data_IF_366964294972
#
_entry.id   IF_366964294972
#
_cell.length_a   1.000
_cell.length_b   1.000
_cell.length_c   1.000
_cell.angle_alpha   90.00
_cell.angle_beta   90.00
_cell.angle_gamma   90.00
#
_symmetry.space_group_name_H-M   'P 1'
#
loop_
_entity.id
_entity.type
_entity.pdbx_description
1 polymer ?
#
# COMPACT_ATOMS: atom_id res chain seq x y z
N UNK A 1 25.40 0.83 10.60
CA UNK A 1 24.61 0.52 11.12
C UNK A 1 23.87 2.24 11.06
N UNK A 2 22.73 2.85 10.25
CA UNK A 2 22.21 3.93 10.34
C UNK A 2 21.96 4.56 11.77
N UNK A 3 22.20 6.06 11.95
CA UNK A 3 22.45 6.67 13.06
C UNK A 3 20.57 6.38 13.67
N UNK A 4 19.90 6.28 12.84
CA UNK A 4 18.01 6.46 12.99
C UNK A 4 18.12 4.77 13.64
N UNK A 5 18.34 3.60 12.80
CA UNK A 5 18.38 2.41 13.53
C UNK A 5 19.00 2.40 14.72
N UNK A 6 19.97 2.69 14.63
CA UNK A 6 20.74 2.94 15.87
C UNK A 6 19.73 4.05 16.98
N UNK A 7 18.85 4.68 16.84
CA UNK A 7 18.57 5.66 17.95
C UNK A 7 17.38 4.92 18.52
N UNK A 8 16.14 4.14 17.15
CA UNK A 8 15.27 2.88 17.12
C UNK A 8 16.03 2.02 18.32
N UNK A 9 16.74 1.38 18.02
CA UNK A 9 17.30 0.73 18.73
C UNK A 9 17.18 0.58 20.20
N UNK A 10 18.10 1.86 20.07
CA UNK A 10 18.39 2.49 21.52
C UNK A 10 17.32 2.62 22.71
N UNK A 11 16.50 3.90 22.25
CA UNK A 11 15.22 3.89 22.43
C UNK A 11 13.95 2.96 22.60
N UNK A 12 14.24 1.74 21.62
CA UNK A 12 13.17 0.85 21.36
C UNK A 12 13.20 -0.36 22.41
N UNK A 13 14.26 -0.75 22.51
CA UNK A 13 14.80 -2.23 23.23
C UNK A 13 14.34 -2.19 24.95
N UNK A 14 14.25 -0.70 24.88
CA UNK A 14 14.36 -0.16 26.55
C UNK A 14 13.14 0.50 27.18
N UNK A 15 12.00 0.56 26.51
CA UNK A 15 10.98 1.53 26.46
C UNK A 15 10.19 0.49 26.01
N UNK A 16 8.69 0.94 27.27
CA UNK A 16 7.54 0.71 26.92
C UNK A 16 7.29 1.01 25.25
N UNK A 17 6.56 0.05 24.49
CA UNK A 17 6.18 0.64 23.03
C UNK A 17 5.02 1.42 22.82
N UNK A 18 4.89 2.05 24.14
CA UNK A 18 3.91 3.94 24.22
C UNK A 18 5.35 4.72 23.76
N UNK A 19 6.34 4.61 23.83
CA UNK A 19 7.16 5.57 23.58
C UNK A 19 7.77 6.05 22.00
N UNK A 20 7.46 5.08 21.35
CA UNK A 20 8.65 4.87 20.14
C UNK A 20 7.11 5.86 19.52
N UNK A 21 5.82 5.61 19.85
CA UNK A 21 4.05 6.32 19.29
C UNK A 21 4.62 7.41 19.28
N UNK A 22 5.34 8.07 20.30
CA UNK A 22 5.32 9.83 20.46
C UNK A 22 6.79 10.48 19.92
N UNK A 23 7.12 8.96 18.92
CA UNK A 23 8.32 10.39 18.09
C UNK A 23 7.68 10.01 16.58
N UNK A 24 6.73 9.15 16.34
CA UNK A 24 6.02 8.78 14.89
C UNK A 24 4.89 9.67 15.35
N UNK A 25 4.24 10.61 14.39
CA UNK A 25 3.41 11.81 14.51
C UNK A 25 2.25 11.79 14.12
N UNK A 26 1.55 12.03 14.78
CA UNK A 26 -0.01 12.60 14.21
C UNK A 26 -1.43 11.93 14.38
N UNK A 27 -1.90 11.28 15.87
CA UNK A 27 -3.07 11.02 15.61
C UNK A 27 -4.36 12.56 16.08
N UNK A 28 -3.62 13.54 16.61
CA UNK A 28 -4.15 14.44 16.81
C UNK A 28 -3.89 16.01 15.56
N UNK A 29 -3.83 15.94 14.39
CA UNK A 29 -4.27 16.51 13.42
C UNK A 29 -5.32 17.28 13.96
N UNK A 30 -5.47 18.41 13.69
CA UNK A 30 -6.97 19.38 14.29
C UNK A 30 -7.66 19.44 13.26
N UNK A 31 -9.41 19.21 13.29
CA UNK A 31 -10.55 18.65 12.40
C UNK A 31 -10.71 19.57 10.93
N UNK A 32 -9.57 20.92 11.25
CA UNK A 32 -10.13 22.37 10.55
C UNK A 32 -9.02 21.81 9.20
N UNK A 33 -8.04 20.67 9.51
CA UNK A 33 -6.88 20.41 8.27
C UNK A 33 -8.10 19.30 7.34
N UNK A 34 -8.63 18.62 7.69
CA UNK A 34 -9.94 17.77 7.33
C UNK A 34 -11.02 18.58 6.49
N UNK A 35 -10.89 19.92 5.39
CA UNK A 35 -12.02 19.79 4.55
C UNK A 35 -12.33 19.07 3.71
N UNK A 36 -13.62 19.03 3.01
CA UNK A 36 -14.02 17.94 2.30
C UNK A 36 -13.44 17.81 1.46
N UNK A 37 -12.63 18.93 0.64
CA UNK A 37 -11.85 18.78 -0.71
C UNK A 37 -10.51 18.00 -0.12
N UNK A 38 -9.93 18.02 0.94
CA UNK A 38 -9.12 17.19 1.57
C UNK A 38 -9.28 15.82 1.65
N UNK A 39 -10.12 15.42 2.39
CA UNK A 39 -11.44 14.43 3.17
C UNK A 39 -11.50 13.62 1.47
N UNK A 40 -12.40 14.41 0.37
CA UNK A 40 -11.99 13.25 -0.75
C UNK A 40 -10.83 13.34 -1.30
N UNK A 41 -10.09 13.84 -1.41
CA UNK A 41 -8.44 13.67 -1.54
C UNK A 41 -7.89 12.03 -0.41
N UNK A 42 -8.11 12.11 0.19
CA UNK A 42 -8.04 11.52 1.32
C UNK A 42 -8.85 10.07 0.94
N UNK A 43 -10.27 9.81 1.17
CA UNK A 43 -10.76 9.27 0.76
C UNK A 43 -10.22 8.13 -0.68
N UNK A 44 -9.90 8.61 -1.60
CA UNK A 44 -9.33 8.02 -2.18
C UNK A 44 -7.95 7.27 -2.57
N UNK A 45 -7.27 7.88 -1.77
CA UNK A 45 -6.28 7.85 -1.20
C UNK A 45 -6.04 6.46 -0.02
N UNK A 46 -7.18 5.89 0.01
CA UNK A 46 -6.96 4.94 0.79
C UNK A 46 -8.63 3.94 0.94
N UNK A 47 -8.43 3.37 -0.34
CA UNK A 47 -9.72 2.58 -0.85
C UNK A 47 -9.91 1.47 0.19
N UNK A 48 -9.58 0.79 1.03
CA UNK A 48 -9.37 -0.49 2.10
C UNK A 48 -9.82 0.10 3.66
N UNK A 49 -9.63 1.36 3.80
CA UNK A 49 -9.40 2.07 4.98
C UNK A 49 -10.50 1.57 6.12
N UNK A 50 -9.94 1.44 6.82
CA UNK A 50 -11.14 1.63 8.21
C UNK A 50 -10.84 3.00 8.98
N UNK A 51 -11.69 4.09 7.82
CA UNK A 51 -11.33 5.40 8.68
C UNK A 51 -9.83 5.93 8.67
N UNK A 52 -8.92 5.99 8.40
CA UNK A 52 -7.57 6.08 8.35
C UNK A 52 -6.38 5.37 9.12
N UNK A 53 -6.40 4.41 9.23
CA UNK A 53 -5.78 3.21 10.05
C UNK A 53 -4.47 3.56 9.68
N UNK A 54 -3.59 3.89 10.93
CA UNK A 54 -2.32 3.25 11.37
C UNK A 54 -1.81 3.27 12.74
N UNK A 55 -1.16 2.46 12.90
CA UNK A 55 -0.16 2.66 14.52
C UNK A 55 0.95 2.71 13.98
N UNK A 56 1.44 3.50 13.17
CA UNK A 56 2.57 4.45 13.31
C UNK A 56 2.59 5.45 13.00
N UNK A 57 1.50 6.50 12.86
CA UNK A 57 1.31 7.80 12.69
C UNK A 57 2.23 8.38 11.44
N UNK A 58 1.30 7.78 10.62
CA UNK A 58 1.77 8.82 8.93
C UNK A 58 1.18 9.62 8.45
N UNK A 59 1.51 10.56 7.52
CA UNK A 59 1.51 11.66 6.80
C UNK A 59 1.27 11.46 5.51
N UNK A 60 0.15 12.36 4.63
CA UNK A 60 0.23 12.32 3.30
C UNK A 60 1.63 13.71 3.22
N UNK A 61 2.35 13.54 2.04
CA UNK A 61 3.32 14.44 1.74
C UNK A 61 2.88 15.74 1.11
N UNK A 62 1.85 16.05 1.36
CA UNK A 62 1.13 17.20 1.01
C UNK A 62 0.80 18.12 2.26
N UNK A 63 -0.09 17.10 2.93
CA UNK A 63 0.40 17.87 4.65
C UNK A 63 1.48 18.04 5.18
N UNK A 64 2.15 17.17 4.97
CA UNK A 64 3.46 17.14 5.62
C UNK A 64 4.62 18.60 5.01
N UNK A 65 4.42 19.50 4.48
CA UNK A 65 4.62 20.25 4.00
C UNK A 65 3.90 21.85 4.31
N UNK A 66 2.76 21.41 4.88
CA UNK A 66 1.70 21.87 5.33
C UNK A 66 2.36 22.33 7.25
N UNK A 67 2.59 20.87 7.37
CA UNK A 67 3.03 21.13 8.60
C UNK A 67 4.88 21.84 9.25
N UNK A 68 5.45 21.48 8.53
CA UNK A 68 6.81 21.82 8.01
C UNK A 68 6.56 23.47 7.98
N UNK A 69 5.66 24.15 7.44
CA UNK A 69 5.92 25.44 7.24
C UNK A 69 4.97 26.22 8.29
N UNK A 70 4.29 25.53 9.28
CA UNK A 70 4.18 26.05 10.24
C UNK A 70 4.99 25.68 11.34
N UNK A 71 6.36 25.31 11.55
CA UNK A 71 7.16 25.26 12.29
C UNK A 71 7.21 23.85 13.38
N UNK A 72 6.24 23.15 12.44
CA UNK A 72 6.27 21.26 13.03
C UNK A 72 7.17 20.68 12.44
N UNK A 73 8.76 20.16 13.48
CA UNK A 73 9.30 19.41 12.96
C UNK A 73 9.60 17.89 13.85
N UNK A 74 9.12 17.23 12.84
CA UNK A 74 9.13 15.73 13.40
C UNK A 74 10.55 14.92 12.99
N UNK A 75 11.30 14.15 14.19
CA UNK A 75 12.29 14.29 13.34
C UNK A 75 12.29 12.70 12.29
N UNK A 76 10.95 11.67 12.90
CA UNK A 76 10.99 10.87 11.46
C UNK A 76 9.57 11.05 11.05
N UNK A 77 9.33 10.94 9.82
CA UNK A 77 7.82 10.93 9.13
C UNK A 77 7.89 9.56 8.05
N UNK A 78 6.70 9.21 8.55
CA UNK A 78 5.91 7.90 7.92
C UNK A 78 4.92 8.36 6.36
N UNK A 79 5.57 8.05 5.98
CA UNK A 79 4.64 8.72 4.45
C UNK A 79 3.81 7.91 3.76
N UNK A 80 2.25 8.29 3.79
CA UNK A 80 1.61 7.28 3.02
C UNK A 80 1.09 7.65 1.50
N UNK A 81 1.61 8.26 0.77
CA UNK A 81 1.69 8.48 -0.28
C UNK A 81 1.41 7.38 -1.63
N UNK A 82 0.87 7.29 -2.25
CA UNK A 82 1.28 6.30 -3.77
C UNK A 82 2.00 6.86 -4.28
N UNK A 83 2.79 5.79 -5.48
CA UNK A 83 3.39 6.28 -6.55
C UNK A 83 3.52 7.84 -7.00
N UNK A 84 2.18 8.17 -7.94
CA UNK A 84 2.07 9.53 -7.96
C UNK A 84 2.41 10.63 -7.13
N UNK A 85 1.54 10.97 -6.00
CA UNK A 85 1.65 11.57 -4.94
C UNK A 85 3.28 12.04 -4.70
N UNK A 86 3.78 10.83 -3.94
CA UNK A 86 5.51 10.64 -3.89
C UNK A 86 6.20 11.19 -4.66
N UNK A 87 6.23 10.91 -5.66
CA UNK A 87 6.59 11.12 -7.37
C UNK A 87 6.87 13.05 -7.70
N UNK A 88 5.57 13.38 -7.21
CA UNK A 88 5.16 14.98 -7.39
C UNK A 88 5.95 15.45 -6.37
N UNK A 89 5.84 14.76 -4.92
CA UNK A 89 6.67 15.50 -3.87
C UNK A 89 7.99 15.32 -4.16
N UNK A 90 8.83 14.87 -4.86
CA UNK A 90 10.33 14.42 -5.00
C UNK A 90 10.56 15.64 -6.26
N UNK A 91 9.96 15.32 -7.28
CA UNK A 91 9.93 16.22 -8.94
C UNK A 91 10.11 17.81 -7.33
N UNK A 92 9.09 18.13 -6.61
CA UNK A 92 9.07 19.62 -6.65
C UNK A 92 9.81 19.78 -5.54
N UNK A 93 11.02 18.95 -4.62
CA UNK A 93 11.65 19.05 -3.73
C UNK A 93 12.79 17.71 -3.74
N UNK A 94 13.34 18.64 -4.86
CA UNK A 94 14.55 17.37 -5.80
C UNK A 94 16.05 17.53 -4.56
N UNK A 95 16.44 18.37 -3.60
CA UNK A 95 17.19 18.58 -2.72
C UNK A 95 16.47 18.29 -1.28
N UNK A 96 16.88 17.10 -1.23
CA UNK A 96 16.77 16.12 0.32
C UNK A 96 17.20 16.56 1.68
N UNK A 97 18.55 17.77 1.24
CA UNK A 97 18.77 17.88 2.76
C UNK A 97 18.41 19.29 3.25
N UNK A 98 17.22 19.63 2.10
CA UNK A 98 16.58 20.74 3.19
C UNK A 98 15.75 20.14 3.88
N UNK A 99 15.70 18.96 4.09
CA UNK A 99 14.41 18.06 5.33
C UNK A 99 15.88 17.72 6.59
N UNK A 100 15.43 18.15 7.13
CA UNK A 100 15.93 17.57 8.87
C UNK A 100 15.55 16.19 9.14
N UNK A 101 14.42 16.06 8.35
CA UNK A 101 13.68 14.82 8.81
C UNK A 101 13.89 13.39 8.07
N UNK A 102 13.86 12.38 8.91
CA UNK A 102 13.88 10.36 7.82
C UNK A 102 12.71 10.61 7.63
N UNK A 103 12.36 9.94 6.40
CA UNK A 103 11.57 9.72 5.65
C UNK A 103 11.14 8.20 5.42
N UNK A 104 9.92 7.36 6.26
CA UNK A 104 9.35 6.28 6.04
C UNK A 104 9.09 6.15 4.86
N UNK A 105 9.03 5.36 4.01
CA UNK A 105 8.28 4.90 3.02
C UNK A 105 8.09 3.07 2.47
N UNK A 106 7.14 2.82 1.39
CA UNK A 106 6.72 1.27 1.54
C UNK A 106 8.12 1.07 0.67
N UNK A 107 8.41 0.01 0.77
CA UNK A 107 9.76 -0.66 -0.18
C UNK A 107 9.02 -0.29 -1.80
N UNK A 108 7.87 -0.90 -2.01
CA UNK A 108 7.24 -0.68 -2.98
C UNK A 108 7.42 0.50 -3.96
N UNK A 109 7.65 1.27 -3.42
CA UNK A 109 7.99 3.07 -3.65
C UNK A 109 9.56 3.22 -4.07
N UNK A 110 10.47 2.58 -3.83
CA UNK A 110 11.90 2.98 -3.61
C UNK A 110 12.38 3.24 -4.88
N UNK A 111 11.41 2.46 -5.92
CA UNK A 111 11.98 3.03 -7.64
C UNK A 111 11.68 4.06 -7.97
N UNK A 112 10.81 5.01 -7.63
CA UNK A 112 10.62 6.34 -8.06
C UNK A 112 11.44 7.58 -6.96
N UNK A 113 12.31 7.08 -6.09
CA UNK A 113 12.77 7.83 -5.88
C UNK A 113 14.42 8.26 -6.78
N UNK A 114 15.01 9.12 -6.46
CA UNK A 114 16.21 9.85 -7.26
C UNK A 114 17.24 9.00 -6.04
N UNK A 115 18.24 8.39 -6.44
CA UNK A 115 19.46 8.22 -5.56
C UNK A 115 19.92 9.31 -4.38
N UNK A 116 19.74 10.76 -5.01
CA UNK A 116 20.11 11.44 -3.95
C UNK A 116 18.83 11.52 -2.41
N UNK A 117 18.02 11.29 -3.09
CA UNK A 117 16.96 10.82 -2.24
C UNK A 117 16.85 9.99 -0.56
N UNK A 118 17.71 8.78 -1.45
CA UNK A 118 17.69 7.12 -0.70
C UNK A 118 18.40 7.38 0.63
N UNK A 119 19.39 9.05 0.92
CA UNK A 119 20.03 8.72 1.84
C UNK A 119 19.37 9.33 3.23
N UNK A 120 18.16 9.80 2.65
CA UNK A 120 17.05 10.20 3.86
C UNK A 120 15.82 9.70 3.91
N UNK A 121 16.23 8.16 3.51
CA UNK A 121 14.68 7.21 3.12
C UNK A 121 15.19 5.75 4.14
N UNK A 122 14.21 6.05 4.58
CA UNK A 122 14.23 4.14 5.20
C UNK A 122 13.03 3.88 4.41
N UNK A 123 13.27 1.98 4.08
CA UNK A 123 11.81 1.38 3.15
C UNK A 123 11.60 0.71 4.20
N UNK A 124 10.41 0.20 4.56
CA UNK A 124 9.59 -0.59 5.27
C UNK A 124 8.93 -1.75 4.18
N UNK A 125 8.44 -2.84 4.44
CA UNK A 125 7.57 -4.22 4.48
C UNK A 125 7.20 -4.75 4.87
N UNK A 126 6.21 -5.03 5.19
CA UNK A 126 5.47 -6.28 6.19
C UNK A 126 6.18 -7.38 6.41
N UNK A 127 5.88 -8.17 8.10
CA UNK A 127 6.17 -9.47 7.59
C UNK A 127 5.47 -10.32 8.74
N UNK A 128 5.02 -11.59 8.39
CA UNK A 128 4.25 -12.05 9.26
C UNK A 128 4.80 -13.39 9.96
N UNK A 129 4.81 -13.91 11.14
CA UNK A 129 5.21 -14.66 11.85
C UNK A 129 4.29 -15.55 12.09
N UNK A 130 3.67 -16.44 11.95
CA UNK A 130 2.36 -17.70 11.82
C UNK A 130 3.07 -18.06 13.14
N UNK A 131 2.00 -17.99 15.00
CA UNK A 131 2.68 -18.86 15.70
C UNK A 131 1.88 -19.75 15.61
N UNK A 132 2.68 -21.18 15.17
CA UNK A 132 2.55 -22.35 15.09
C UNK A 132 0.90 -23.25 15.98
N UNK A 133 0.00 -23.32 14.72
CA UNK A 133 -1.15 -23.72 15.14
C UNK A 133 -1.70 -24.21 16.28
N UNK A 134 -2.53 -24.37 17.27
CA UNK A 134 -3.09 -25.18 18.14
C UNK A 134 -3.78 -25.93 16.80
N UNK A 135 -3.58 -26.88 16.11
CA UNK A 135 -4.29 -27.56 15.69
C UNK A 135 -5.60 -27.99 15.90
N UNK A 136 -6.62 -26.55 15.29
CA UNK A 136 -8.47 -26.68 15.24
C UNK A 136 -8.37 -27.46 14.15
N UNK A 137 -9.52 -28.34 14.11
CA UNK A 137 -10.30 -29.21 13.30
C UNK A 137 -9.78 -28.18 11.70
N UNK A 138 -9.80 -29.03 10.50
CA UNK A 138 -9.70 -28.60 9.08
C UNK A 138 -10.86 -27.62 8.37
N UNK A 139 -11.25 -27.06 9.13
CA UNK A 139 -12.21 -25.76 9.00
C UNK A 139 -12.02 -25.14 7.73
N UNK A 140 -12.15 -25.84 6.26
CA UNK A 140 -12.16 -24.90 5.08
C UNK A 140 -11.27 -23.71 4.81
N UNK A 141 -9.63 -24.44 4.21
CA UNK A 141 -8.94 -23.58 3.91
C UNK A 141 -9.03 -22.79 2.79
N UNK A 142 -9.28 -21.51 3.08
CA UNK A 142 -10.14 -20.43 1.64
C UNK A 142 -8.35 -19.63 1.41
N UNK A 143 -8.60 -19.46 0.00
CA UNK A 143 -8.08 -18.14 -0.80
C UNK A 143 -8.50 -17.04 -0.85
N UNK A 144 -8.85 -16.53 -0.18
CA UNK A 144 -9.41 -14.65 -0.54
C UNK A 144 -8.74 -14.02 -1.16
N UNK A 145 -9.32 -13.45 -2.47
CA UNK A 145 -8.73 -12.92 -3.24
C UNK A 145 -9.49 -11.38 -3.03
N UNK A 146 -9.07 -10.13 -3.24
CA UNK A 146 -9.64 -8.81 -3.17
C UNK A 146 -9.04 -7.97 -3.97
N UNK A 147 -9.57 -7.36 -4.69
CA UNK A 147 -9.21 -5.83 -5.41
C UNK A 147 -10.52 -5.37 -5.62
N UNK A 148 -9.98 -3.86 -5.33
CA UNK A 148 -11.10 -2.77 -6.12
C UNK A 148 -11.31 -2.60 -7.23
N UNK A 149 -13.26 -2.76 -7.08
CA UNK A 149 -13.18 -2.79 -8.74
C UNK A 149 -13.43 -1.28 -9.68
N UNK A 150 -12.28 -0.75 -9.84
CA UNK A 150 -12.26 0.30 -10.37
C UNK A 150 -10.91 0.22 -11.34
N UNK A 151 -11.05 0.50 -13.17
CA UNK A 151 -10.21 0.48 -14.17
C UNK A 151 -8.88 0.98 -14.08
N UNK A 152 -8.84 1.90 -12.86
CA UNK A 152 -7.25 2.61 -12.48
C UNK A 152 -6.88 1.53 -11.74
N UNK A 153 -7.36 0.84 -10.98
CA UNK A 153 -6.66 -0.22 -9.85
C UNK A 153 -6.81 -1.47 -10.72
N UNK A 154 -7.50 -1.85 -11.26
CA UNK A 154 -6.86 -2.96 -11.94
C UNK A 154 -8.02 -3.17 -13.28
N UNK A 155 -7.09 -3.49 -15.05
CA UNK A 155 -7.64 -3.84 -15.73
C UNK A 155 -8.09 -5.32 -15.81
N UNK A 156 -8.60 -5.89 -17.27
CA UNK A 156 -9.56 -6.88 -17.66
C UNK A 156 -8.38 -7.80 -17.73
N UNK A 157 -7.12 -7.23 -18.62
CA UNK A 157 -6.08 -7.86 -18.93
C UNK A 157 -4.95 -8.27 -17.51
N UNK A 158 -4.99 -7.27 -16.62
CA UNK A 158 -3.82 -7.81 -15.08
C UNK A 158 -4.68 -8.51 -14.11
N UNK A 159 -6.32 -8.16 -14.28
CA UNK A 159 -7.11 -9.58 -13.49
C UNK A 159 -7.48 -11.04 -14.05
N UNK A 160 -7.40 -11.17 -15.46
CA UNK A 160 -7.22 -12.37 -15.75
C UNK A 160 -5.60 -12.65 -15.52
N UNK A 161 -4.61 -12.48 -15.61
CA UNK A 161 -3.23 -12.73 -15.37
C UNK A 161 -2.86 -13.34 -13.89
N UNK A 162 -3.60 -12.38 -12.81
CA UNK A 162 -3.35 -12.45 -11.44
C UNK A 162 -4.27 -14.28 -10.91
N UNK A 163 -6.14 -13.53 -11.48
CA UNK A 163 -6.72 -14.73 -11.14
C UNK A 163 -6.25 -16.12 -11.49
N UNK A 164 -5.51 -16.53 -13.17
CA UNK A 164 -5.14 -17.16 -13.23
C UNK A 164 -3.81 -18.02 -12.57
N UNK A 165 -2.97 -16.99 -12.21
CA UNK A 165 -1.97 -17.45 -10.81
C UNK A 165 -2.63 -17.89 -10.03
N UNK A 166 -3.92 -17.47 -9.51
CA UNK A 166 -4.29 -17.37 -7.90
C UNK A 166 -5.57 -19.20 -8.68
N UNK A 167 -5.79 -19.13 -9.57
CA UNK A 167 -6.12 -20.45 -9.64
C UNK A 167 -5.13 -21.99 -9.58
N UNK A 168 -4.26 -21.76 -10.05
CA UNK A 168 -3.32 -22.90 -9.75
C UNK A 168 -2.65 -22.86 -8.33
N UNK A 169 -2.50 -21.88 -7.62
CA UNK A 169 -2.21 -21.49 -6.41
C UNK A 169 -3.32 -22.22 -5.45
N UNK A 170 -4.59 -22.05 -5.66
CA UNK A 170 -6.15 -22.34 -5.24
C UNK A 170 -5.92 -23.87 -5.31
N UNK A 171 -6.16 -24.66 -6.76
CA UNK A 171 -6.01 -26.08 -6.98
C UNK A 171 -4.70 -26.43 -6.32
N UNK A 172 -3.54 -26.55 -6.32
CA UNK A 172 -2.39 -26.98 -5.55
C UNK A 172 -2.87 -27.19 -4.63
N UNK A 173 -3.18 -26.42 -3.40
CA UNK A 173 -3.43 -26.32 -2.26
C UNK A 173 -4.78 -26.92 -1.63
N UNK A 174 -5.84 -26.67 -2.65
CA UNK A 174 -7.44 -27.52 -2.06
C UNK A 174 -8.17 -26.53 -1.58
N UNK A 175 -7.89 -25.27 -1.98
CA UNK A 175 -8.45 -23.70 -1.31
C UNK A 175 -9.93 -23.77 -2.21
N UNK A 176 -11.12 -23.38 -0.87
CA UNK A 176 -11.86 -22.62 -1.58
C UNK A 176 -11.67 -20.82 -2.34
N UNK A 177 -12.15 -21.08 -2.60
CA UNK A 177 -11.93 -19.58 -3.49
C UNK A 177 -13.27 -18.57 -2.82
N UNK A 178 -12.95 -17.29 -2.24
CA UNK A 178 -13.59 -16.18 -1.88
C UNK A 178 -13.37 -14.70 -2.76
N UNK A 179 -14.15 -14.39 -3.04
CA UNK A 179 -13.89 -13.02 -3.75
C UNK A 179 -14.21 -11.71 -3.01
N UNK A 180 -13.67 -10.70 -2.87
CA UNK A 180 -14.01 -9.29 -2.56
C UNK A 180 -13.84 -8.45 -3.23
N UNK A 181 -14.82 -8.08 -3.87
CA UNK A 181 -14.54 -7.23 -4.90
C UNK A 181 -15.26 -5.37 -4.67
N UNK A 182 -15.31 -5.10 -3.71
CA UNK A 182 -15.76 -3.06 -3.17
C UNK A 182 -15.35 -2.81 -4.44
N UNK A 183 -16.52 -2.34 -4.68
CA UNK A 183 -16.47 -1.20 -5.76
C UNK A 183 -16.16 0.37 -4.92
N UNK A 184 -15.77 1.14 -5.03
CA UNK A 184 -15.31 2.05 -4.95
C UNK A 184 -15.56 3.46 -5.47
N UNK A 185 -15.86 4.27 -6.17
CA UNK A 185 -16.02 5.71 -6.07
C UNK A 185 -14.48 6.28 -6.57
N UNK A 186 -14.03 6.28 -7.66
CA UNK A 186 -12.49 7.18 -7.88
C UNK A 186 -13.18 8.77 -8.18
N UNK A 187 -13.08 9.88 -7.14
CA UNK A 187 -13.38 11.36 -7.21
C UNK A 187 -12.28 11.87 -8.63
N UNK A 188 -10.52 10.98 -8.02
CA UNK A 188 -10.08 11.66 -8.78
C UNK A 188 -9.67 11.37 -10.64
N UNK A 189 -10.75 10.46 -11.12
CA UNK A 189 -10.75 10.20 -12.27
C UNK A 189 -11.91 10.20 -13.16
N UNK A 190 -11.77 11.64 -13.30
CA UNK A 190 -13.37 12.39 -13.75
C UNK A 190 -13.23 12.00 -15.48
N UNK A 191 -13.60 10.57 -15.29
CA UNK A 191 -14.60 9.77 -16.62
C UNK A 191 -15.73 9.71 -16.46
N UNK A 192 -16.79 9.95 -17.38
CA UNK A 192 -18.26 9.46 -17.09
C UNK A 192 -18.14 8.14 -16.60
N UNK A 193 -18.97 8.00 -15.49
CA UNK A 193 -18.87 6.86 -14.80
C UNK A 193 -19.64 5.62 -15.39
N UNK A 194 -18.86 4.56 -15.57
CA UNK A 194 -18.97 3.47 -16.17
C UNK A 194 -18.41 1.99 -15.71
N UNK A 195 -18.62 2.11 -14.13
CA UNK A 195 -18.13 1.25 -13.26
C UNK A 195 -18.76 0.25 -13.42
N UNK A 196 -20.52 -0.12 -13.56
CA UNK A 196 -20.78 -1.26 -14.08
C UNK A 196 -20.49 -2.52 -14.94
N UNK A 197 -19.72 -1.63 -15.72
CA UNK A 197 -18.94 -2.40 -16.96
C UNK A 197 -17.75 -3.51 -16.07
N UNK A 198 -17.08 -2.56 -15.40
CA UNK A 198 -15.57 -2.91 -14.89
C UNK A 198 -16.53 -4.35 -13.47
N UNK A 199 -17.43 -3.70 -13.15
CA UNK A 199 -18.06 -4.54 -11.87
C UNK A 199 -18.61 -6.36 -12.79
N UNK A 200 -18.90 -6.06 -13.77
CA UNK A 200 -19.43 -7.22 -15.12
C UNK A 200 -18.08 -7.66 -15.31
N UNK A 201 -17.35 -7.38 -16.04
CA UNK A 201 -16.61 -7.62 -16.44
C UNK A 201 -15.18 -8.38 -15.54
N UNK A 202 -15.03 -7.56 -14.45
CA UNK A 202 -13.76 -8.61 -13.37
C UNK A 202 -15.07 -9.89 -12.74
N UNK A 203 -16.16 -9.72 -12.51
CA UNK A 203 -16.66 -11.10 -12.24
C UNK A 203 -16.96 -12.08 -13.24
N UNK A 204 -17.57 -11.50 -14.56
CA UNK A 204 -17.25 -12.62 -15.67
C UNK A 204 -15.97 -12.97 -15.65
N UNK A 205 -14.76 -12.62 -15.58
CA UNK A 205 -13.17 -12.92 -15.60
C UNK A 205 -12.89 -14.14 -14.64
N UNK A 206 -13.46 -13.29 -13.02
CA UNK A 206 -13.61 -14.46 -12.20
C UNK A 206 -14.44 -15.99 -12.21
N UNK A 207 -15.66 -15.61 -13.24
CA UNK A 207 -16.63 -16.68 -13.07
C UNK A 207 -16.04 -17.68 -14.11
N UNK A 208 -15.29 -16.81 -15.15
CA UNK A 208 -14.60 -17.76 -16.30
C UNK A 208 -12.97 -18.59 -15.91
N UNK A 209 -12.51 -18.37 -14.99
CA UNK A 209 -10.77 -18.34 -14.33
C UNK A 209 -11.53 -19.46 -13.23
N UNK A 210 -12.26 -18.95 -12.35
CA UNK A 210 -12.50 -20.05 -11.10
C UNK A 210 -13.45 -20.81 -11.00
N UNK A 211 -14.51 -20.86 -11.74
CA UNK A 211 -15.75 -21.67 -12.11
C UNK A 211 -16.98 -20.83 -11.60
N UNK A 212 -18.36 -21.45 -11.79
CA UNK A 212 -19.68 -21.00 -11.17
C UNK A 212 -19.66 -20.98 -9.83
N UNK A 213 -18.52 -21.54 -8.82
CA UNK A 213 -18.27 -22.55 -7.34
C UNK A 213 -18.10 -21.02 -6.70
N UNK A 214 -17.57 -20.12 -7.38
CA UNK A 214 -16.93 -18.95 -6.79
C UNK A 214 -17.69 -18.24 -6.06
N UNK A 215 -17.67 -17.68 -4.52
CA UNK A 215 -18.10 -17.00 -3.50
C UNK A 215 -18.13 -15.37 -3.77
N UNK A 216 -18.38 -14.83 -4.05
CA UNK A 216 -18.48 -13.08 -3.69
C UNK A 216 -18.80 -12.90 -2.18
N UNK A 217 -17.66 -12.28 -1.57
CA UNK A 217 -17.87 -11.87 0.01
C UNK A 217 -17.96 -10.06 0.15
N UNK A 218 -18.81 -9.79 1.04
CA UNK A 218 -18.79 -8.54 1.39
C UNK A 218 -17.69 -7.67 2.30
N UNK A 219 -17.40 -6.53 2.36
CA UNK A 219 -16.67 -5.98 3.16
C UNK A 219 -17.64 -6.44 5.07
N UNK A 220 -18.26 -6.59 5.26
CA UNK A 220 -19.35 -6.67 6.29
C UNK A 220 -18.81 -8.25 6.56
N UNK A 221 -18.41 -8.88 5.89
CA UNK A 221 -18.27 -10.39 6.06
C UNK A 221 -16.46 -10.83 6.31
N UNK A 222 -16.13 -10.25 5.84
CA UNK A 222 -14.69 -9.81 5.66
C UNK A 222 -14.29 -9.14 7.40
N UNK A 223 -14.96 -8.19 7.62
CA UNK A 223 -14.48 -7.64 8.84
C UNK A 223 -14.96 -8.38 10.20
N UNK A 224 -16.26 -8.83 9.68
CA UNK A 224 -17.25 -10.43 10.79
C UNK A 224 -16.41 -11.59 11.19
N UNK A 225 -15.52 -11.66 10.49
CA UNK A 225 -14.97 -12.89 10.63
C UNK A 225 -13.66 -12.91 11.32
N UNK A 226 -13.45 -13.75 12.65
CA UNK A 226 -12.00 -13.11 13.67
C UNK A 226 -11.50 -14.32 13.43
N UNK A 227 -11.21 -14.73 12.61
CA UNK A 227 -10.15 -16.22 12.53
C UNK A 227 -10.29 -16.54 10.96
N UNK A 228 -8.68 -16.12 11.00
CA UNK A 228 -8.25 -16.65 9.52
C UNK A 228 -7.41 -17.48 9.42
N UNK A 229 -6.97 -18.26 10.21
CA UNK A 229 -5.57 -19.13 10.83
C UNK A 229 -5.54 -19.83 9.68
N UNK A 230 -6.50 -20.66 8.84
CA UNK A 230 -6.34 -21.52 7.82
C UNK A 230 -6.19 -20.90 6.45
N UNK A 231 -6.26 -19.33 6.55
CA UNK A 231 -6.75 -19.31 5.39
C UNK A 231 -5.46 -18.26 4.42
N UNK A 232 -5.21 -18.20 3.05
CA UNK A 232 -4.76 -17.50 2.58
C UNK A 232 -5.37 -15.99 2.00
N UNK A 233 -4.23 -15.24 1.77
CA UNK A 233 -5.17 -13.78 1.00
C UNK A 233 -4.26 -13.48 -0.03
N UNK A 234 -5.06 -12.84 -0.92
CA UNK A 234 -4.00 -12.17 -2.43
C UNK A 234 -5.04 -10.67 -2.74
N UNK A 235 -4.11 -9.95 -2.31
CA UNK A 235 -4.26 -8.63 -2.91
C UNK A 235 -3.96 -7.95 -4.30
N UNK A 236 -4.83 -8.11 -5.08
CA UNK A 236 -4.60 -7.91 -6.31
C UNK A 236 -4.83 -6.38 -6.85
N UNK A 237 -3.97 -5.54 -7.96
CA UNK A 237 -2.95 -5.05 -7.43
C UNK A 237 -3.34 -4.03 -6.94
N UNK A 238 -2.10 -3.62 -6.36
CA UNK A 238 -1.87 -2.64 -4.92
C UNK A 238 -0.74 -1.74 -6.09
N UNK A 239 -1.25 -1.31 -7.68
CA UNK A 239 -0.82 -0.68 -8.56
C UNK A 239 -0.17 0.44 -8.56
N UNK A 240 0.25 1.14 -7.05
CA UNK A 240 0.83 2.03 -6.45
C UNK A 240 0.53 3.38 -6.85
N UNK A 241 -1.19 3.24 -7.21
CA UNK A 241 -1.67 4.36 -6.92
C UNK A 241 -2.23 5.27 -5.76
N UNK A 242 -2.36 4.64 -4.76
CA UNK A 242 -2.58 4.83 -3.39
C UNK A 242 -2.44 4.33 -2.57
N UNK A 243 -0.93 4.17 -1.94
CA UNK A 243 -0.39 3.45 -0.64
C UNK A 243 -0.79 3.97 0.39
N UNK A 244 -1.88 3.67 1.23
CA UNK A 244 -2.06 3.60 2.23
C UNK A 244 -1.83 2.31 3.02
N UNK A 245 -1.45 2.19 4.47
CA UNK A 245 -1.64 1.06 5.20
C UNK A 245 -2.67 0.24 4.82
N UNK A 246 -2.25 -0.99 3.84
CA UNK A 246 -3.83 -1.91 3.36
C UNK A 246 -4.17 -2.03 5.01
N UNK A 247 -5.21 -1.26 5.27
CA UNK A 247 -6.14 -1.93 6.33
C UNK A 247 -6.60 -3.68 6.23
N UNK A 248 -6.93 -3.81 4.93
CA UNK A 248 -7.17 -5.30 5.28
C UNK A 248 -5.68 -6.33 4.94
N UNK A 249 -5.65 -5.71 4.84
CA UNK A 249 -3.64 -6.46 4.57
C UNK A 249 -3.56 -6.87 6.14
N UNK A 250 -3.68 -5.84 6.80
CA UNK A 250 -3.83 -5.54 8.36
C UNK A 250 -4.05 -6.43 8.92
N UNK A 251 -5.70 -6.45 8.41
CA UNK A 251 -6.79 -7.42 9.36
C UNK A 251 -6.42 -8.47 9.33
N UNK A 252 -5.93 -9.24 7.57
CA UNK A 252 -5.78 -10.60 7.74
C UNK A 252 -4.85 -11.04 8.30
N UNK A 253 -3.54 -10.94 8.16
CA UNK A 253 -2.26 -10.47 9.25
C UNK A 253 -2.62 -10.92 11.05
N UNK A 254 -3.17 -9.66 11.57
CA UNK A 254 -3.90 -9.96 12.74
C UNK A 254 -4.48 -10.79 13.38
N UNK A 255 -5.59 -11.87 11.92
CA UNK A 255 -6.30 -12.76 11.82
C UNK A 255 -5.53 -13.91 12.20
N UNK A 256 -4.37 -14.14 11.75
CA UNK A 256 -3.67 -15.29 11.57
C UNK A 256 -3.48 -15.95 9.77
N UNK A 257 -4.13 -15.20 9.03
CA UNK A 257 -3.84 -15.64 7.46
C UNK A 257 -3.22 -15.17 7.18
N UNK A 258 -2.64 -15.95 5.90
CA UNK A 258 -1.24 -16.42 5.24
C UNK A 258 -0.89 -15.45 3.93
N UNK A 259 -0.20 -14.68 3.55
CA UNK A 259 -0.33 -13.81 2.26
C UNK A 259 0.32 -15.01 1.31
N UNK A 260 -0.63 -15.11 0.37
CA UNK A 260 -0.27 -15.98 -0.79
C UNK A 260 0.97 -16.06 -1.29
N UNK A 261 1.72 -15.07 -1.12
CA UNK A 261 3.15 -15.08 -1.62
C UNK A 261 3.62 -14.47 -0.59
N UNK A 262 4.91 -15.20 0.26
CA UNK A 262 5.61 -15.48 1.23
C UNK A 262 6.58 -13.68 1.00
N UNK A 263 6.45 -12.87 2.79
CA UNK A 263 7.12 -11.53 2.60
C UNK A 263 8.80 -12.22 2.81
N UNK A 264 9.40 -11.43 1.68
CA UNK A 264 10.86 -11.90 1.91
C UNK A 264 11.22 -11.55 3.62
N UNK A 265 12.05 -12.01 3.92
CA UNK A 265 12.87 -12.51 4.98
C UNK A 265 14.41 -11.20 4.79
N UNK A 266 14.36 -10.32 4.85
CA UNK A 266 15.04 -9.73 4.96
C UNK A 266 16.39 -9.12 6.01
N UNK A 267 17.69 -9.96 5.33
CA UNK A 267 18.32 -10.15 6.50
C UNK A 267 19.16 -8.14 6.50
N UNK A 268 19.14 -8.22 8.11
CA UNK A 268 19.44 -7.13 8.88
C UNK A 268 18.93 -6.04 8.75
N UNK A 269 17.50 -6.71 8.32
CA UNK A 269 16.33 -5.25 9.22
C UNK A 269 15.70 -5.41 10.08
N UNK A 270 16.19 -4.44 10.71
CA UNK A 270 15.50 -4.28 12.36
C UNK A 270 13.45 -4.41 12.23
N UNK A 271 13.06 -4.99 13.06
CA UNK A 271 11.94 -5.50 13.31
C UNK A 271 11.15 -4.73 14.22
N UNK A 272 9.98 -4.38 13.51
CA UNK A 272 9.03 -4.04 14.92
C UNK A 272 7.67 -4.20 14.84
N UNK A 273 7.30 -5.31 15.68
CA UNK A 273 6.33 -5.70 16.21
C UNK A 273 5.34 -5.11 15.94
N UNK A 274 3.84 -5.32 15.50
CA UNK A 274 3.10 -4.43 15.54
C UNK A 274 1.75 -5.53 15.82
N UNK A 275 1.65 -6.77 16.19
CA UNK A 275 0.74 -7.45 16.69
C UNK A 275 1.65 -8.97 17.12
N UNK A 276 1.01 -10.11 17.86
CA UNK A 276 1.74 -11.08 18.42
C UNK A 276 1.99 -11.72 17.04
N UNK A 277 1.65 -11.94 15.78
CA UNK A 277 1.71 -12.52 14.71
C UNK A 277 2.39 -11.48 13.34
N UNK A 278 2.48 -10.72 13.32
CA UNK A 278 2.99 -9.37 12.55
C UNK A 278 3.40 -8.43 12.82
N UNK A 279 4.32 -7.78 11.94
CA UNK A 279 4.66 -6.63 11.98
C UNK A 279 5.69 -5.78 10.46
N UNK A 280 6.68 -4.75 10.54
CA UNK A 280 7.00 -4.27 9.76
C UNK A 280 8.63 -4.51 9.98
N UNK A 281 9.24 -5.01 8.56
CA UNK A 281 10.77 -4.74 8.75
C UNK A 281 11.09 -3.35 8.40
N UNK A 282 11.81 -2.84 9.12
CA UNK A 282 13.07 -1.07 8.47
C UNK A 282 13.91 -1.56 8.33
N UNK A 283 14.39 -1.28 7.01
CA UNK A 283 15.61 -1.10 6.40
C UNK A 283 16.47 -0.19 5.28
N UNK A 284 17.54 0.46 5.51
CA UNK A 284 18.45 1.06 4.42
C UNK A 284 17.98 1.03 3.21
N UNK A 285 17.14 2.03 2.97
CA UNK A 285 17.21 2.41 1.08
C UNK A 285 18.24 2.76 0.59
N UNK A 286 19.55 2.85 1.07
CA UNK A 286 20.86 2.42 0.31
C UNK A 286 21.57 0.97 0.07
N UNK A 287 20.61 0.03 0.48
CA UNK A 287 21.07 -1.43 0.05
C UNK A 287 21.05 -1.82 -1.28
N UNK A 288 22.18 -2.68 -1.73
CA UNK A 288 22.20 -2.78 -3.30
C UNK A 288 20.95 -3.66 -3.77
N UNK A 289 20.59 -4.37 -3.51
CA UNK A 289 18.79 -4.87 -3.28
C UNK A 289 17.90 -4.20 -3.68
N UNK A 290 17.76 -2.35 -3.92
CA UNK A 290 17.03 -1.45 -3.95
C UNK A 290 17.10 -0.52 -4.69
N UNK A 291 18.55 -0.57 -5.45
CA UNK A 291 19.08 0.36 -6.05
C UNK A 291 18.70 0.35 -8.04
N UNK A 292 17.60 -0.33 -8.27
CA UNK A 292 17.24 0.07 -9.79
C UNK A 292 16.34 1.22 -9.52
N UNK A 293 16.91 2.25 -9.13
CA UNK A 293 15.53 3.63 -9.22
C UNK A 293 15.36 3.79 -10.83
N UNK A 294 14.23 4.20 -11.26
CA UNK A 294 13.58 4.35 -12.60
C UNK A 294 13.25 5.87 -12.87
N UNK A 295 13.56 6.44 -11.56
CA UNK A 295 13.50 7.91 -11.38
C UNK A 295 13.33 8.92 -12.73
N UNK A 296 14.51 8.89 -13.58
CA UNK A 296 14.83 9.04 -14.33
C UNK A 296 14.04 8.47 -16.13
N UNK A 297 13.89 7.66 -16.21
CA UNK A 297 12.59 7.13 -17.18
C UNK A 297 11.40 7.74 -16.69
N UNK A 298 10.85 7.96 -15.88
CA UNK A 298 9.54 8.36 -14.79
C UNK A 298 9.55 9.98 -15.12
N UNK A 299 11.32 10.58 -14.94
CA UNK A 299 10.64 11.73 -15.22
C UNK A 299 10.73 12.43 -16.43
N UNK A 300 11.79 11.57 -17.04
CA UNK A 300 11.97 11.63 -18.62
C UNK A 300 10.26 11.59 -19.39
N UNK A 301 9.22 10.43 -19.21
CA UNK A 301 7.90 10.24 -19.58
C UNK A 301 6.74 11.59 -18.84
N UNK A 302 6.94 11.73 -17.37
CA UNK A 302 6.39 13.39 -16.99
C UNK A 302 6.66 14.62 -17.57
N UNK A 303 7.55 14.76 -17.80
CA UNK A 303 7.83 16.05 -18.51
C UNK A 303 8.24 15.95 -19.88
N UNK A 304 7.71 14.61 -20.85
CA UNK A 304 7.47 14.19 -22.39
C UNK A 304 5.66 14.80 -22.46
N UNK A 305 5.23 14.24 -21.29
CA UNK A 305 3.80 14.58 -21.09
C UNK A 305 2.98 15.52 -19.83
N UNK A 306 3.26 16.65 -20.47
CA UNK A 306 2.86 17.59 -19.01
C UNK A 306 1.11 17.76 -18.93
N UNK A 307 0.52 17.75 -17.39
CA UNK A 307 -0.49 17.77 -17.57
C UNK A 307 -0.98 19.66 -18.38
N UNK A 308 -2.39 18.93 -18.99
CA UNK A 308 -3.04 20.18 -19.02
C UNK A 308 -3.47 20.70 -17.63
N UNK A 309 -3.56 22.23 -17.85
CA UNK A 309 -3.76 22.65 -16.78
C UNK A 309 -5.54 22.80 -16.48
N UNK A 310 -6.07 22.55 -17.82
CA UNK A 310 -7.57 22.33 -17.78
C UNK A 310 -7.76 20.88 -17.69
N UNK A 311 -9.04 20.36 -16.30
CA UNK A 311 -9.32 19.41 -16.32
C UNK A 311 -10.26 18.81 -17.11
N UNK A 312 -10.55 19.39 -17.95
CA UNK A 312 -12.03 19.25 -18.94
C UNK A 312 -11.19 18.87 -20.52
N UNK A 313 -10.00 19.11 -20.90
CA UNK A 313 -9.40 18.11 -21.85
C UNK A 313 -8.42 16.98 -22.00
N UNK A 314 -8.21 15.90 -22.63
CA UNK A 314 -7.56 15.10 -22.85
C UNK A 314 -5.98 15.49 -23.16
N UNK A 315 -5.39 15.01 -21.97
CA UNK A 315 -4.17 15.51 -21.54
C UNK A 315 -4.29 14.32 -20.84
N UNK A 316 -2.98 13.48 -20.67
CA UNK A 316 -2.80 12.23 -20.16
C UNK A 316 -3.60 12.16 -18.98
N UNK A 317 -4.34 11.58 -18.89
CA UNK A 317 -5.65 10.31 -17.98
C UNK A 317 -3.85 10.07 -17.01
N UNK A 318 -4.43 10.01 -15.63
CA UNK A 318 -3.66 9.77 -14.67
C UNK A 318 -3.38 8.06 -15.43
N UNK A 319 -4.04 7.44 -15.76
CA UNK A 319 -4.18 5.99 -16.13
C UNK A 319 -2.97 6.06 -16.51
N UNK A 320 -2.28 6.63 -17.80
CA UNK A 320 -1.23 6.48 -19.13
C UNK A 320 0.13 6.24 -18.18
N UNK A 321 -0.19 7.53 -16.99
CA UNK A 321 1.15 7.12 -16.16
C UNK A 321 0.99 5.81 -14.98
N UNK A 322 -0.08 5.70 -14.91
CA UNK A 322 -0.11 4.12 -14.19
C UNK A 322 -0.08 2.55 -15.03
N UNK A 323 -0.67 3.25 -16.20
CA UNK A 323 -0.27 1.85 -17.12
C UNK A 323 1.18 1.85 -17.19
N UNK A 324 2.16 3.01 -17.81
CA UNK A 324 3.25 2.92 -17.71
C UNK A 324 4.38 2.47 -16.40
N UNK A 325 4.06 2.82 -15.49
CA UNK A 325 4.11 2.61 -13.93
C UNK A 325 4.26 0.61 -13.96
N UNK A 326 2.75 0.51 -14.17
CA UNK A 326 2.76 -0.75 -13.85
C UNK A 326 3.49 -1.87 -15.23
N UNK A 327 3.33 -1.71 -16.04
CA UNK A 327 4.19 -2.02 -17.12
C UNK A 327 5.45 -2.16 -16.99
N UNK A 328 5.92 -1.22 -16.05
CA UNK A 328 7.67 -0.75 -15.82
C UNK A 328 8.14 -1.35 -13.78
N UNK A 329 6.94 -1.74 -13.80
CA UNK A 329 6.89 -2.27 -12.39
C UNK A 329 7.35 -3.89 -12.06
N UNK A 330 8.21 -3.92 -12.30
CA UNK A 330 8.87 -5.54 -12.71
C UNK A 330 9.74 -5.81 -10.75
N UNK A 331 8.90 -5.87 -10.03
CA UNK A 331 9.23 -6.27 -8.45
C UNK A 331 8.82 -7.50 -8.06
#
# INVERSE_FOLDING_TARGET
MNPIIATIEKDLIKSPLSNIFKYIGASNIPSEFYNNIKLNRIWALAPYSDNYYSILNPLFSKIYLELTKKGHHYPVVLLRDGALDLFEFVVNNPDPLKFDQKFIIHQSLSFILPEIWLKNVILFDYFHEPKGAYRLEMSKKRLIVSTIVNNAFINSKQALEHFNSLKDFASKNNLEVLLHLPIRENHYFTTDYKDQNAAFDLSLIAFDVFGAQTKFISDKLLKSSSDYRDSYYALIPNNFLCLSDNYIEHHFLMNGSTPWKAYRNIQGAFKVSLSAQHGVYLFDALDEHFKSSKFAQILKFWKDHPKSSDLTNESLTNEDFFNYLSDHSSV
#
